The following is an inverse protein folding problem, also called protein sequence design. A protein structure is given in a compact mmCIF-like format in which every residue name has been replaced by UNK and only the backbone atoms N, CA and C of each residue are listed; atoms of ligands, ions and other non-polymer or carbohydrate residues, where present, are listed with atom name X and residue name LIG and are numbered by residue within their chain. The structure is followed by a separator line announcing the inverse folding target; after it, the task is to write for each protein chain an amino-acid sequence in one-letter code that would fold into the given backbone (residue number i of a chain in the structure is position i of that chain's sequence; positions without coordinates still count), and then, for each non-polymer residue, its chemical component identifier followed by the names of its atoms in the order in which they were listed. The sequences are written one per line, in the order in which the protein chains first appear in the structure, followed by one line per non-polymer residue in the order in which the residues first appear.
data_IF_700345103358
#
_entry.id   IF_700345103358
#
_cell.length_a   1.000
_cell.length_b   1.000
_cell.length_c   1.000
_cell.angle_alpha   90.00
_cell.angle_beta   90.00
_cell.angle_gamma   90.00
#
_symmetry.space_group_name_H-M   'P 1'
#
loop_
_entity.id
_entity.type
_entity.pdbx_description
1 polymer ?
#
# COMPACT_ATOMS: atom_id res chain seq x y z
N UNK A 1 -104.67 29.73 -5.40
CA UNK A 1 -104.30 28.44 -5.05
C UNK A 1 -103.64 27.67 -5.65
N UNK A 2 -102.58 28.01 -6.49
CA UNK A 2 -101.50 26.70 -7.31
C UNK A 2 -100.40 26.14 -6.62
N UNK A 3 -100.40 25.04 -6.19
CA UNK A 3 -98.96 24.61 -6.03
C UNK A 3 -97.95 24.58 -6.97
N UNK A 4 -96.69 25.54 -6.69
CA UNK A 4 -95.29 24.54 -7.66
C UNK A 4 -94.60 24.02 -7.28
N UNK A 5 -94.25 22.83 -7.55
CA UNK A 5 -93.51 22.02 -6.78
C UNK A 5 -92.19 22.51 -7.33
N UNK A 6 -91.29 22.87 -7.07
CA UNK A 6 -89.88 23.03 -7.03
C UNK A 6 -89.08 21.94 -6.44
N UNK A 7 -88.94 20.89 -7.70
CA UNK A 7 -87.60 19.62 -7.55
C UNK A 7 -86.26 19.73 -7.18
N UNK A 8 -85.31 20.16 -6.38
CA UNK A 8 -84.17 20.19 -6.09
C UNK A 8 -83.21 19.66 -6.32
N UNK A 9 -82.69 19.07 -7.84
CA UNK A 9 -81.82 17.92 -8.09
C UNK A 9 -80.45 18.20 -7.44
N UNK A 10 -80.18 17.95 -6.18
CA UNK A 10 -78.96 17.36 -5.45
C UNK A 10 -77.25 17.14 -6.80
N UNK A 11 -76.96 17.81 -7.14
CA UNK A 11 -75.61 17.69 -7.85
C UNK A 11 -74.79 16.96 -7.51
N UNK A 12 -74.38 15.80 -7.42
CA UNK A 12 -72.97 15.18 -6.70
C UNK A 12 -71.92 15.84 -7.80
N UNK A 13 -70.96 16.57 -7.65
CA UNK A 13 -69.75 16.40 -8.08
C UNK A 13 -68.94 15.23 -7.97
N UNK A 14 -68.79 14.02 -8.86
CA UNK A 14 -67.63 13.29 -9.09
C UNK A 14 -66.34 14.28 -9.78
N UNK A 15 -65.78 14.05 -8.70
CA UNK A 15 -64.18 14.45 -8.65
C UNK A 15 -63.43 13.45 -9.15
N UNK A 16 -63.17 13.22 -10.85
CA UNK A 16 -62.51 12.24 -11.06
C UNK A 16 -60.63 12.31 -10.64
N UNK A 17 -60.37 11.70 -10.11
CA UNK A 17 -58.56 11.39 -10.02
C UNK A 17 -58.12 11.92 -11.50
N UNK A 18 -57.56 12.84 -11.93
CA UNK A 18 -56.39 12.97 -12.38
C UNK A 18 -55.50 12.25 -12.25
N UNK A 19 -55.27 10.54 -13.03
CA UNK A 19 -54.17 9.64 -13.37
C UNK A 19 -53.25 10.55 -13.71
N UNK A 20 -51.72 11.57 -13.08
CA UNK A 20 -50.94 11.96 -14.05
C UNK A 20 -50.35 10.87 -14.74
N UNK A 21 -50.57 10.81 -16.31
CA UNK A 21 -50.02 10.12 -17.18
C UNK A 21 -48.28 10.32 -17.11
N UNK A 22 -47.96 9.55 -16.45
CA UNK A 22 -46.13 8.83 -16.68
C UNK A 22 -45.83 8.53 -17.55
N UNK A 23 -45.01 9.19 -18.47
CA UNK A 23 -43.95 8.66 -19.31
C UNK A 23 -43.17 7.76 -18.72
N UNK A 24 -43.18 6.17 -19.80
CA UNK A 24 -41.91 5.27 -19.25
C UNK A 24 -40.77 5.58 -20.64
N UNK A 25 -39.26 5.54 -19.38
CA UNK A 25 -38.70 6.01 -19.82
C UNK A 25 -37.38 4.58 -19.88
N UNK A 26 -36.69 3.86 -20.87
CA UNK A 26 -36.09 2.80 -20.82
C UNK A 26 -34.53 3.48 -20.85
N UNK A 27 -33.42 2.76 -19.69
CA UNK A 27 -32.31 3.10 -20.10
C UNK A 27 -31.20 1.71 -20.03
N UNK A 28 -30.35 1.42 -21.20
CA UNK A 28 -29.73 0.51 -21.31
C UNK A 28 -28.69 0.72 -20.43
N UNK A 29 -27.99 -0.44 -19.18
CA UNK A 29 -26.84 -0.60 -18.68
C UNK A 29 -25.84 -1.56 -19.61
N UNK A 30 -24.51 -1.27 -19.42
CA UNK A 30 -23.50 -1.75 -20.17
C UNK A 30 -22.27 -1.20 -19.78
N UNK A 31 -21.31 -2.52 -19.86
CA UNK A 31 -20.02 -2.34 -19.98
C UNK A 31 -19.16 -1.28 -21.24
N UNK A 32 -18.48 -0.89 -21.05
CA UNK A 32 -17.41 -0.02 -21.62
C UNK A 32 -17.32 -0.76 -23.04
N UNK A 33 -17.62 -2.19 -23.10
CA UNK A 33 -17.20 -3.24 -24.35
C UNK A 33 -18.54 -3.50 -24.74
N UNK A 34 -19.50 -3.25 -24.34
CA UNK A 34 -20.99 -3.05 -24.77
C UNK A 34 -21.99 -4.45 -24.08
N UNK A 35 -21.41 -5.08 -23.40
CA UNK A 35 -21.87 -6.32 -22.35
C UNK A 35 -22.95 -5.40 -21.31
N UNK A 36 -23.92 -5.62 -21.60
CA UNK A 36 -25.45 -5.54 -20.28
C UNK A 36 -24.94 -5.58 -19.54
N UNK A 37 -25.47 -5.17 -18.42
CA UNK A 37 -24.86 -5.47 -17.18
C UNK A 37 -26.48 -5.77 -16.67
N UNK A 38 -26.31 -7.10 -16.11
CA UNK A 38 -28.15 -7.60 -15.67
C UNK A 38 -28.00 -7.99 -14.24
N UNK A 39 -29.37 -7.49 -13.84
CA UNK A 39 -29.92 -8.22 -12.37
C UNK A 39 -29.16 -7.27 -11.26
N UNK A 40 -28.65 -6.17 -11.68
CA UNK A 40 -28.47 -5.46 -10.60
C UNK A 40 -28.64 -3.63 -10.21
N UNK A 41 -28.50 -3.47 -8.78
CA UNK A 41 -29.66 -2.09 -8.81
C UNK A 41 -29.28 -0.73 -9.04
N UNK A 42 -29.88 -0.11 -9.58
CA UNK A 42 -29.82 1.70 -9.58
C UNK A 42 -30.32 2.34 -8.86
N UNK A 43 -30.40 3.51 -8.34
CA UNK A 43 -30.93 4.33 -7.61
C UNK A 43 -31.24 5.71 -8.77
N UNK A 44 -32.64 5.90 -9.50
CA UNK A 44 -32.96 6.67 -10.63
C UNK A 44 -34.20 7.47 -10.00
N UNK A 45 -33.73 9.33 -9.50
CA UNK A 45 -34.10 10.14 -9.15
C UNK A 45 -34.58 9.50 -7.70
N UNK A 46 -33.92 9.26 -7.04
CA UNK A 46 -34.58 8.25 -5.84
C UNK A 46 -34.95 6.91 -5.39
N UNK A 47 -35.78 6.49 -6.61
CA UNK A 47 -36.29 5.03 -6.89
C UNK A 47 -35.04 4.33 -7.18
N UNK A 48 -35.23 2.93 -6.34
CA UNK A 48 -34.15 1.82 -6.48
C UNK A 48 -35.10 1.15 -7.30
N UNK A 49 -34.28 0.88 -8.66
CA UNK A 49 -34.45 -0.18 -9.56
C UNK A 49 -33.73 -1.04 -9.78
N UNK A 50 -33.98 -2.37 -10.72
CA UNK A 50 -32.91 -3.41 -11.11
C UNK A 50 -33.18 -3.16 -12.61
N UNK A 51 -31.88 -4.03 -13.31
CA UNK A 51 -31.67 -4.18 -14.75
C UNK A 51 -32.64 -5.67 -14.87
N UNK A 52 -33.36 -5.54 -15.66
CA UNK A 52 -33.53 -6.85 -16.69
C UNK A 52 -32.17 -7.86 -17.48
N UNK A 53 -32.59 -8.98 -17.58
CA UNK A 53 -31.38 -9.71 -18.42
C UNK A 53 -31.16 -9.53 -19.22
N UNK A 54 -31.17 -7.96 -19.98
CA UNK A 54 -30.78 -7.76 -21.06
C UNK A 54 -30.07 -5.99 -20.44
N UNK A 55 -29.93 -6.02 -19.28
CA UNK A 55 -29.53 -4.75 -18.52
C UNK A 55 -30.14 -3.23 -19.26
N UNK A 56 -32.06 -3.95 -19.11
CA UNK A 56 -32.31 -2.87 -19.38
C UNK A 56 -33.55 -2.60 -18.04
N UNK A 57 -33.75 -0.92 -17.73
CA UNK A 57 -34.11 -0.28 -16.56
C UNK A 57 -35.23 0.21 -17.22
N UNK A 58 -36.78 0.07 -16.63
CA UNK A 58 -38.05 0.94 -17.53
C UNK A 58 -38.13 1.90 -16.06
N UNK A 59 -38.61 3.12 -16.01
CA UNK A 59 -38.40 4.49 -15.36
C UNK A 59 -39.42 4.81 -15.84
N UNK A 60 -40.73 4.76 -14.62
CA UNK A 60 -41.82 6.00 -14.95
C UNK A 60 -41.89 7.13 -14.50
N UNK A 61 -41.88 8.22 -15.17
CA UNK A 61 -41.63 9.83 -14.73
C UNK A 61 -42.75 10.80 -15.23
N UNK A 62 -42.49 12.37 -14.36
CA UNK A 62 -43.65 13.32 -14.86
C UNK A 62 -42.85 13.69 -16.55
N UNK A 63 -44.08 14.33 -17.30
CA UNK A 63 -43.60 14.58 -18.79
C UNK A 63 -42.71 16.86 -18.88
N UNK A 64 -43.01 16.41 -16.93
CA UNK A 64 -42.60 17.91 -17.32
C UNK A 64 -40.59 18.04 -16.94
N UNK A 65 -40.55 16.57 -16.84
CA UNK A 65 -38.97 16.35 -16.28
C UNK A 65 -38.07 16.40 -17.96
N UNK A 66 -37.00 17.09 -17.58
CA UNK A 66 -35.92 17.30 -18.74
C UNK A 66 -34.49 16.17 -18.03
N UNK A 67 -34.63 15.57 -17.08
CA UNK A 67 -33.26 15.24 -16.51
C UNK A 67 -33.69 14.01 -15.71
N UNK A 68 -32.84 13.20 -15.03
CA UNK A 68 -33.23 12.44 -14.06
C UNK A 68 -31.48 12.13 -13.47
N UNK A 69 -31.21 12.15 -12.06
CA UNK A 69 -30.17 11.63 -11.43
C UNK A 69 -29.85 9.83 -11.60
N UNK A 70 -28.36 9.56 -11.86
CA UNK A 70 -28.19 8.08 -11.49
C UNK A 70 -27.50 7.72 -10.71
N UNK A 71 -27.49 7.38 -9.21
CA UNK A 71 -26.77 6.65 -8.57
C UNK A 71 -26.50 5.42 -8.45
N UNK A 72 -25.42 4.81 -8.20
CA UNK A 72 -25.01 3.41 -8.30
C UNK A 72 -25.49 3.03 -6.70
N UNK A 73 -26.30 1.80 -6.60
CA UNK A 73 -26.96 1.14 -5.24
C UNK A 73 -25.72 0.74 -4.61
N UNK A 74 -24.45 -0.11 -5.33
CA UNK A 74 -23.42 -0.79 -4.64
C UNK A 74 -21.93 0.09 -4.78
N UNK A 75 -21.65 1.01 -4.53
CA UNK A 75 -20.37 1.67 -5.05
C UNK A 75 -19.04 0.71 -4.50
N UNK A 76 -19.55 -0.56 -4.35
CA UNK A 76 -18.28 -1.59 -4.32
C UNK A 76 -18.45 -2.57 -5.52
N UNK A 77 -18.91 -2.56 -6.36
CA UNK A 77 -19.91 -3.99 -7.91
C UNK A 77 -19.39 -2.80 -9.13
N UNK A 78 -19.81 -1.92 -9.04
CA UNK A 78 -19.22 -0.78 -9.97
C UNK A 78 -19.17 0.54 -10.22
N UNK A 79 -18.74 1.83 -11.29
CA UNK A 79 -18.74 2.86 -11.20
C UNK A 79 -19.97 3.68 -12.08
N UNK A 80 -20.27 4.51 -12.58
CA UNK A 80 -20.84 5.22 -13.34
C UNK A 80 -20.02 5.85 -14.35
N UNK A 81 -19.74 5.30 -15.49
CA UNK A 81 -18.59 6.31 -16.41
C UNK A 81 -19.91 7.47 -17.15
N UNK A 82 -21.21 7.25 -17.71
CA UNK A 82 -21.48 7.93 -18.19
C UNK A 82 -23.12 7.65 -17.71
N UNK A 83 -24.32 8.58 -18.03
CA UNK A 83 -23.68 9.81 -18.62
C UNK A 83 -22.51 10.62 -17.51
N UNK A 84 -22.45 11.73 -17.60
CA UNK A 84 -20.97 12.51 -16.51
C UNK A 84 -22.19 13.10 -15.28
N UNK A 85 -21.51 12.96 -14.24
CA UNK A 85 -22.18 13.66 -12.82
C UNK A 85 -23.34 12.70 -12.56
N UNK A 86 -23.39 11.51 -12.85
CA UNK A 86 -25.03 11.08 -12.94
C UNK A 86 -26.23 11.34 -13.56
N UNK A 87 -25.98 12.27 -14.11
CA UNK A 87 -26.95 12.97 -14.39
C UNK A 87 -27.63 12.80 -16.29
N UNK A 88 -28.76 12.08 -16.48
CA UNK A 88 -28.95 11.70 -17.29
C UNK A 88 -30.43 12.70 -18.27
N UNK A 89 -30.06 13.17 -19.49
CA UNK A 89 -31.14 13.93 -20.10
C UNK A 89 -32.60 13.16 -20.47
N UNK A 90 -33.63 13.44 -20.45
CA UNK A 90 -34.78 12.63 -20.85
C UNK A 90 -35.01 13.05 -22.60
N UNK A 91 -35.29 11.90 -23.09
CA UNK A 91 -34.98 12.50 -24.43
C UNK A 91 -36.83 12.32 -25.22
N UNK A 92 -36.80 13.72 -26.20
CA UNK A 92 -38.06 13.83 -26.58
C UNK A 92 -39.31 12.41 -26.52
N UNK A 93 -38.56 11.68 -27.62
CA UNK A 93 -39.53 10.28 -27.57
C UNK A 93 -39.20 8.98 -26.96
N UNK A 94 -39.82 9.27 -25.90
CA UNK A 94 -39.74 8.13 -24.98
C UNK A 94 -39.29 6.49 -25.60
N UNK A 95 -39.34 6.10 -26.83
CA UNK A 95 -38.74 5.15 -27.34
C UNK A 95 -36.94 5.12 -27.36
N UNK A 96 -36.58 5.98 -27.38
CA UNK A 96 -35.09 6.20 -27.16
C UNK A 96 -34.87 5.98 -25.89
N UNK A 97 -33.56 4.56 -25.99
CA UNK A 97 -33.02 4.31 -24.79
C UNK A 97 -31.95 5.31 -24.91
N UNK A 98 -31.79 5.11 -23.23
CA UNK A 98 -30.85 6.40 -22.99
C UNK A 98 -29.66 5.36 -21.98
N UNK A 99 -28.52 5.11 -22.51
CA UNK A 99 -26.99 4.60 -22.14
C UNK A 99 -26.46 5.15 -20.86
N UNK A 100 -26.15 3.56 -19.63
CA UNK A 100 -25.62 3.88 -18.79
C UNK A 100 -24.25 3.12 -19.03
N UNK A 101 -23.42 3.75 -19.06
CA UNK A 101 -22.16 3.35 -19.29
C UNK A 101 -21.61 2.90 -17.73
N UNK A 102 -20.71 2.01 -17.23
CA UNK A 102 -20.40 1.42 -16.06
C UNK A 102 -19.29 0.72 -16.18
N UNK A 103 -18.04 1.10 -15.16
CA UNK A 103 -17.11 0.52 -15.26
C UNK A 103 -16.76 -0.35 -13.74
N UNK A 104 -16.10 -1.55 -13.61
CA UNK A 104 -16.17 -1.88 -12.64
C UNK A 104 -14.82 -1.60 -11.77
N UNK A 105 -15.59 -1.12 -10.02
CA UNK A 105 -14.33 -0.23 -9.49
C UNK A 105 -13.14 -0.65 -9.39
N UNK A 106 -12.27 0.02 -10.33
CA UNK A 106 -11.04 -0.63 -9.76
C UNK A 106 -10.61 -1.38 -8.46
N UNK A 107 -9.87 -2.65 -8.56
CA UNK A 107 -9.84 -2.76 -7.07
C UNK A 107 -8.53 -1.78 -6.78
N UNK A 108 -8.50 -1.60 -5.43
CA UNK A 108 -7.96 -0.83 -4.44
C UNK A 108 -6.52 -0.60 -5.42
N UNK A 109 -6.12 0.42 -6.16
CA UNK A 109 -4.85 0.10 -7.00
C UNK A 109 -3.58 -0.11 -5.81
N UNK A 110 -3.64 0.43 -4.69
CA UNK A 110 -2.45 0.50 -3.61
C UNK A 110 -2.72 -1.26 -3.33
N UNK A 111 -3.77 -2.30 -3.44
CA UNK A 111 -3.73 -3.26 -3.22
C UNK A 111 -3.31 -4.59 -4.26
N UNK A 112 -3.76 -4.05 -5.47
CA UNK A 112 -3.16 -4.71 -6.80
C UNK A 112 -1.81 -4.34 -6.94
N UNK A 113 -1.07 -3.10 -6.52
CA UNK A 113 0.61 -2.70 -7.01
C UNK A 113 0.89 -3.55 -5.53
N UNK A 114 0.83 -3.61 -4.15
CA UNK A 114 1.07 -4.24 -3.24
C UNK A 114 1.61 -5.70 -3.65
N UNK A 115 0.44 -6.14 -4.46
CA UNK A 115 0.44 -8.17 -4.74
C UNK A 115 1.56 -7.52 -5.73
N UNK A 116 1.32 -6.71 -6.93
CA UNK A 116 2.60 -7.21 -8.09
C UNK A 116 4.22 -6.83 -7.28
N UNK A 117 3.95 -5.79 -6.80
CA UNK A 117 5.65 -5.61 -5.75
C UNK A 117 5.84 -6.75 -5.20
N UNK A 118 5.15 -7.16 -4.31
CA UNK A 118 5.15 -8.56 -3.25
C UNK A 118 5.39 -9.44 -4.16
N UNK A 119 5.05 -9.62 -5.56
CA UNK A 119 5.31 -10.97 -6.11
C UNK A 119 6.85 -10.46 -7.24
N UNK A 120 7.07 -9.50 -7.88
CA UNK A 120 8.27 -9.39 -8.66
C UNK A 120 9.34 -9.17 -8.24
N UNK A 121 9.55 -8.34 -6.95
CA UNK A 121 11.27 -7.82 -6.16
C UNK A 121 11.52 -9.03 -5.01
N UNK A 122 10.45 -9.93 -4.80
CA UNK A 122 9.97 -10.60 -3.69
C UNK A 122 11.13 -12.41 -4.41
N UNK A 123 11.29 -12.26 -5.37
CA UNK A 123 11.82 -13.60 -5.63
C UNK A 123 12.93 -13.78 -5.91
N UNK A 124 14.20 -13.00 -5.86
CA UNK A 124 15.52 -13.43 -5.61
C UNK A 124 15.71 -13.40 -4.04
N UNK A 125 15.30 -11.62 -3.87
CA UNK A 125 16.01 -11.26 -2.75
C UNK A 125 15.07 -12.77 -1.24
N UNK A 126 14.19 -13.00 -1.70
CA UNK A 126 13.19 -13.79 -0.76
C UNK A 126 14.24 -15.27 -0.64
N UNK A 127 14.23 -15.48 -1.71
CA UNK A 127 15.00 -16.74 -1.75
C UNK A 127 16.76 -16.82 -1.14
N UNK A 128 17.39 -15.70 -0.91
CA UNK A 128 18.28 -15.41 -0.43
C UNK A 128 18.39 -14.83 1.07
N UNK A 129 17.11 -14.50 1.60
CA UNK A 129 16.70 -13.87 3.07
C UNK A 129 16.12 -15.31 3.83
N UNK A 130 15.36 -16.43 3.23
CA UNK A 130 14.80 -17.40 3.63
C UNK A 130 15.98 -18.47 3.88
N UNK A 131 16.85 -18.44 2.43
CA UNK A 131 18.24 -19.21 2.44
C UNK A 131 18.95 -18.73 3.99
N UNK A 132 19.46 -17.69 4.20
CA UNK A 132 19.89 -17.25 5.28
C UNK A 132 18.56 -17.36 6.98
N UNK A 133 18.10 -17.07 6.65
CA UNK A 133 17.35 -18.11 8.26
C UNK A 133 17.15 -19.07 8.62
N UNK A 134 17.28 -20.06 7.44
CA UNK A 134 17.24 -21.90 6.83
C UNK A 134 18.51 -21.52 7.88
N UNK A 135 19.47 -21.61 7.50
CA UNK A 135 20.70 -21.44 7.52
C UNK A 135 21.44 -21.25 9.16
N UNK A 136 20.75 -19.93 9.46
CA UNK A 136 21.12 -19.60 10.75
C UNK A 136 20.41 -20.36 11.91
N UNK A 137 18.95 -21.04 11.76
CA UNK A 137 18.37 -21.75 12.23
C UNK A 137 18.90 -22.97 12.44
N UNK A 138 19.95 -24.33 11.25
CA UNK A 138 20.47 -25.00 11.54
C UNK A 138 21.88 -24.73 11.92
N UNK A 139 22.69 -23.53 12.05
CA UNK A 139 23.59 -23.29 12.93
C UNK A 139 23.98 -23.06 14.24
N UNK A 140 22.45 -22.67 14.54
CA UNK A 140 21.92 -22.46 16.06
C UNK A 140 21.85 -24.29 17.17
N UNK A 141 21.44 -25.21 16.15
CA UNK A 141 21.34 -26.57 16.93
C UNK A 141 22.52 -26.83 17.43
N UNK A 142 24.07 -26.37 16.46
CA UNK A 142 25.04 -26.46 16.66
C UNK A 142 26.08 -25.88 17.80
N UNK A 143 25.19 -24.86 17.99
CA UNK A 143 25.68 -23.88 18.84
C UNK A 143 25.65 -24.47 20.41
N UNK A 144 24.59 -24.96 20.74
CA UNK A 144 23.64 -25.68 21.51
C UNK A 144 24.27 -27.13 21.77
N UNK A 145 24.74 -27.41 20.49
CA UNK A 145 25.62 -28.71 20.56
C UNK A 145 27.23 -28.64 21.37
N UNK A 146 27.83 -27.68 20.92
CA UNK A 146 29.15 -27.13 21.26
C UNK A 146 29.02 -26.70 22.48
N UNK A 147 27.78 -25.79 23.11
CA UNK A 147 28.04 -25.39 24.67
C UNK A 147 28.12 -26.49 25.50
N UNK A 148 27.30 -27.97 24.90
CA UNK A 148 26.47 -28.84 26.07
C UNK A 148 28.06 -29.82 26.16
N UNK A 149 29.18 -29.64 25.26
CA UNK A 149 30.34 -30.33 25.28
C UNK A 149 31.22 -29.85 25.78
N UNK A 150 31.99 -30.70 26.84
CA UNK A 150 32.77 -30.26 28.06
C UNK A 150 34.38 -29.75 27.03
N UNK A 151 34.80 -30.54 26.31
CA UNK A 151 35.87 -30.54 25.29
C UNK A 151 35.74 -29.68 23.93
N UNK A 152 36.02 -28.54 23.44
CA UNK A 152 35.71 -27.96 22.32
C UNK A 152 36.56 -28.30 21.29
N UNK A 153 36.50 -28.83 20.39
CA UNK A 153 37.34 -29.00 19.36
C UNK A 153 38.07 -28.03 18.53
N UNK A 154 39.07 -27.17 18.59
CA UNK A 154 39.52 -26.19 17.34
C UNK A 154 39.13 -26.44 15.77
N UNK A 155 39.10 -27.94 15.36
CA UNK A 155 38.11 -28.28 13.91
C UNK A 155 36.93 -27.84 14.05
N UNK A 156 35.89 -28.16 15.23
CA UNK A 156 34.83 -28.07 15.12
C UNK A 156 33.90 -26.03 15.14
N UNK A 157 35.20 -25.45 16.04
CA UNK A 157 35.08 -24.03 15.94
C UNK A 157 35.54 -23.67 14.41
N UNK A 158 36.64 -24.23 13.66
CA UNK A 158 36.57 -23.82 12.52
C UNK A 158 35.69 -23.87 11.79
N UNK A 159 34.72 -24.78 11.67
CA UNK A 159 33.83 -24.95 10.83
C UNK A 159 32.56 -24.25 11.54
N UNK A 160 32.41 -24.00 12.39
CA UNK A 160 31.26 -23.15 12.72
C UNK A 160 32.00 -21.55 12.30
N UNK A 161 32.74 -21.07 12.28
CA UNK A 161 33.36 -19.88 11.68
C UNK A 161 33.17 -20.02 10.15
N UNK A 162 33.18 -21.20 9.39
CA UNK A 162 33.29 -20.91 8.19
C UNK A 162 31.88 -21.06 7.71
N UNK A 163 30.91 -21.64 8.32
CA UNK A 163 29.50 -21.57 8.03
C UNK A 163 28.56 -20.13 8.75
N UNK A 164 29.30 -19.73 9.94
CA UNK A 164 28.41 -18.36 10.54
C UNK A 164 29.23 -16.96 9.75
N UNK A 165 30.36 -16.94 9.11
CA UNK A 165 30.93 -15.75 8.88
C UNK A 165 30.09 -15.42 7.25
N UNK A 166 30.15 -15.84 6.68
CA UNK A 166 29.32 -15.71 5.44
C UNK A 166 27.80 -14.90 5.63
N UNK A 167 27.12 -15.87 6.63
CA UNK A 167 25.97 -15.48 7.10
C UNK A 167 25.69 -14.13 7.58
N UNK A 168 26.38 -13.39 9.02
CA UNK A 168 27.01 -12.65 9.51
C UNK A 168 27.13 -11.37 8.59
N UNK A 169 27.92 -11.67 7.59
CA UNK A 169 28.83 -10.64 6.85
C UNK A 169 27.74 -10.47 5.88
N UNK A 170 26.80 -11.45 5.25
CA UNK A 170 25.77 -10.87 4.04
C UNK A 170 24.63 -10.06 4.60
N UNK A 171 24.43 -11.09 5.94
CA UNK A 171 23.45 -9.84 6.53
C UNK A 171 23.57 -8.29 7.10
N UNK A 172 24.67 -7.89 7.57
CA UNK A 172 25.32 -6.91 7.90
C UNK A 172 25.12 -6.26 6.79
N UNK A 173 26.21 -6.28 5.37
CA UNK A 173 26.65 -5.90 4.00
C UNK A 173 25.35 -5.48 3.59
N UNK A 174 23.96 -6.52 3.03
CA UNK A 174 22.77 -6.17 2.99
C UNK A 174 22.33 -5.40 3.55
N UNK A 175 21.96 -5.37 4.38
CA UNK A 175 21.34 -4.40 5.59
C UNK A 175 22.14 -2.95 5.55
N UNK A 176 23.49 -2.58 5.51
CA UNK A 176 23.83 -1.28 4.84
C UNK A 176 23.44 -1.09 3.45
N UNK A 177 23.31 -1.77 2.65
CA UNK A 177 23.01 -1.37 0.91
C UNK A 177 21.64 -1.25 1.11
N UNK A 178 20.82 -2.01 1.48
CA UNK A 178 18.95 -1.63 1.65
C UNK A 178 18.73 -0.69 2.22
N UNK A 179 19.74 -0.08 3.76
CA UNK A 179 19.56 0.92 4.30
C UNK A 179 20.08 2.74 3.13
N UNK A 180 21.27 2.22 2.48
CA UNK A 180 21.23 3.16 1.73
C UNK A 180 20.27 3.11 0.16
N UNK A 181 19.78 2.08 -0.26
CA UNK A 181 18.62 2.49 -1.45
C UNK A 181 17.73 2.80 -0.70
N UNK A 182 17.17 2.68 0.35
CA UNK A 182 16.35 3.61 1.01
C UNK A 182 16.52 5.44 0.46
N UNK A 183 17.23 5.40 1.17
CA UNK A 183 17.80 6.84 1.54
C UNK A 183 18.05 7.28 0.25
N UNK A 184 18.90 6.71 -0.72
CA UNK A 184 18.67 6.96 -2.18
C UNK A 184 17.16 7.11 -2.79
N UNK A 185 16.15 6.72 -2.51
CA UNK A 185 15.36 6.44 -2.66
C UNK A 185 14.11 7.66 -2.45
N UNK A 186 14.78 7.94 -1.09
CA UNK A 186 13.87 9.31 -0.29
C UNK A 186 14.01 10.50 -0.83
N UNK A 187 15.67 10.56 -0.98
CA UNK A 187 16.39 11.68 -1.46
C UNK A 187 15.58 11.80 -3.30
N UNK A 188 15.98 10.81 -3.53
CA UNK A 188 15.14 10.64 -5.30
C UNK A 188 13.56 11.36 -5.38
N UNK A 189 12.81 11.04 -4.53
CA UNK A 189 11.66 11.23 -4.01
C UNK A 189 11.67 12.70 -3.70
N UNK A 190 12.65 13.52 -3.32
CA UNK A 190 12.45 14.88 -2.85
C UNK A 190 12.48 16.08 -4.47
N UNK A 191 13.49 15.01 -5.25
CA UNK A 191 13.44 15.76 -6.83
C UNK A 191 12.01 15.67 -7.51
N UNK A 192 11.08 14.63 -6.77
CA UNK A 192 10.06 14.40 -7.66
C UNK A 192 8.95 14.01 -7.34
N UNK A 193 8.83 14.55 -6.13
CA UNK A 193 7.25 14.57 -5.69
C UNK A 193 5.72 14.89 -6.05
N UNK A 194 5.54 14.71 -7.63
CA UNK A 194 4.52 14.73 -8.34
C UNK A 194 4.45 13.65 -9.01
N UNK A 195 5.66 12.35 -9.49
CA UNK A 195 6.17 12.04 -9.93
C UNK A 195 5.99 10.42 -9.42
N UNK A 196 4.88 9.66 -10.32
CA UNK A 196 4.04 8.50 -9.40
C UNK A 196 5.51 7.22 -9.53
N UNK A 197 6.07 7.20 -10.20
CA UNK A 197 6.89 6.25 -10.36
C UNK A 197 8.41 6.52 -9.14
N UNK A 198 8.20 7.63 -8.76
CA UNK A 198 9.40 7.79 -7.45
C UNK A 198 9.18 7.36 -6.08
N UNK A 199 7.37 7.60 -5.61
CA UNK A 199 6.33 6.54 -4.67
C UNK A 199 6.79 5.26 -5.03
N UNK A 200 6.76 4.67 -5.93
CA UNK A 200 6.58 3.43 -6.53
C UNK A 200 8.27 2.61 -5.92
N UNK A 201 9.37 3.55 -6.11
CA UNK A 201 10.84 3.54 -5.91
C UNK A 201 10.81 3.71 -4.53
N UNK A 202 10.25 4.57 -3.60
CA UNK A 202 10.85 4.71 -2.25
C UNK A 202 9.77 3.91 -1.45
N UNK A 203 8.65 3.13 -1.82
CA UNK A 203 7.69 1.91 -1.26
C UNK A 203 8.58 0.69 -1.90
N UNK A 204 9.05 0.03 -2.81
CA UNK A 204 10.05 -0.66 -3.10
C UNK A 204 11.09 -0.95 -2.20
N UNK A 205 12.05 0.36 -1.77
CA UNK A 205 13.13 0.25 -1.06
C UNK A 205 12.74 0.32 0.36
N UNK A 206 11.23 0.46 0.87
CA UNK A 206 11.18 0.00 2.30
C UNK A 206 10.27 -1.32 2.58
N UNK A 207 10.27 -1.74 1.38
CA UNK A 207 9.88 -3.34 1.68
C UNK A 207 11.16 -4.32 1.56
N UNK A 208 12.35 -3.79 0.85
CA UNK A 208 13.18 -4.36 0.73
C UNK A 208 14.03 -3.98 1.98
N UNK A 209 14.14 -3.03 2.23
CA UNK A 209 14.86 -2.70 3.72
C UNK A 209 14.46 -3.29 5.05
N UNK A 210 12.39 -3.37 5.16
CA UNK A 210 11.96 -3.92 6.18
C UNK A 210 12.41 -5.78 5.96
N UNK A 211 12.74 -6.12 4.92
CA UNK A 211 13.00 -7.64 5.17
C UNK A 211 14.40 -7.89 5.48
N UNK A 212 15.25 -7.16 5.25
CA UNK A 212 16.33 -7.42 5.91
C UNK A 212 16.42 -7.19 7.21
N UNK A 213 15.82 -5.71 7.81
CA UNK A 213 15.90 -5.41 8.94
C UNK A 213 15.16 -6.94 9.90
N UNK A 214 14.09 -7.20 9.01
CA UNK A 214 13.71 -8.15 10.58
C UNK A 214 14.36 -9.61 10.24
N UNK A 215 15.34 -9.98 9.16
CA UNK A 215 16.01 -11.00 9.40
C UNK A 215 17.44 -10.56 10.44
N UNK A 216 17.58 -9.79 10.31
CA UNK A 216 18.78 -8.97 11.40
C UNK A 216 18.19 -9.14 13.11
N UNK A 217 17.40 -8.67 12.65
CA UNK A 217 16.57 -8.23 14.13
C UNK A 217 16.05 -10.13 14.91
N UNK A 218 15.82 -10.48 13.72
CA UNK A 218 15.19 -12.09 14.24
C UNK A 218 16.23 -12.92 14.42
N UNK A 219 17.90 -12.66 14.12
CA UNK A 219 18.92 -13.18 14.33
C UNK A 219 20.15 -12.98 14.91
N UNK A 220 19.79 -11.52 15.51
CA UNK A 220 21.11 -11.05 16.28
C UNK A 220 21.62 -11.70 17.24
N UNK A 221 20.48 -12.20 18.24
CA UNK A 221 20.90 -13.24 19.53
C UNK A 221 21.85 -14.24 18.75
N UNK A 222 21.52 -15.20 17.84
CA UNK A 222 21.84 -16.20 17.74
C UNK A 222 23.33 -16.07 16.61
N UNK A 223 23.40 -14.58 16.18
CA UNK A 223 24.93 -14.08 15.64
C UNK A 223 25.84 -13.82 16.85
N UNK A 224 25.39 -13.11 17.67
CA UNK A 224 25.98 -12.48 19.04
C UNK A 224 26.56 -14.14 19.42
N UNK A 225 25.72 -14.68 19.86
CA UNK A 225 25.86 -16.43 20.29
C UNK A 225 27.17 -17.11 19.53
N UNK A 226 27.03 -16.79 18.29
CA UNK A 226 27.73 -17.45 17.04
C UNK A 226 28.98 -16.86 16.87
N UNK A 227 29.22 -15.75 17.44
CA UNK A 227 30.52 -15.14 17.66
C UNK A 227 31.22 -15.46 19.25
N UNK A 228 30.31 -15.63 19.80
CA UNK A 228 31.21 -15.53 21.44
C UNK A 228 31.61 -17.06 21.77
N UNK A 229 30.90 -18.03 20.45
CA UNK A 229 31.10 -19.28 20.59
C UNK A 229 32.25 -19.72 19.93
N UNK A 230 32.14 -19.45 18.61
CA UNK A 230 33.28 -20.04 17.77
C UNK A 230 34.06 -19.18 17.20
N UNK A 231 34.72 -17.59 17.65
CA UNK A 231 35.57 -16.53 17.42
C UNK A 231 36.04 -16.72 19.37
N UNK A 232 35.38 -17.35 20.31
CA UNK A 232 35.79 -17.72 21.65
C UNK A 232 36.23 -16.76 22.20
N UNK A 233 35.06 -15.40 21.90
CA UNK A 233 35.73 -14.15 21.86
C UNK A 233 34.30 -13.24 22.15
N UNK A 234 34.21 -12.84 23.99
CA UNK A 234 33.02 -12.41 24.19
C UNK A 234 33.36 -10.48 23.87
N UNK A 235 34.51 -10.17 23.49
CA UNK A 235 34.96 -8.76 23.14
C UNK A 235 34.05 -8.95 21.77
N UNK A 236 34.20 -9.47 20.88
CA UNK A 236 33.86 -10.06 19.53
C UNK A 236 32.33 -9.39 19.40
N UNK A 237 31.58 -10.62 20.31
CA UNK A 237 30.21 -10.63 20.77
C UNK A 237 29.82 -9.19 21.24
N UNK A 238 30.36 -8.58 22.05
CA UNK A 238 30.14 -7.43 22.13
C UNK A 238 29.77 -6.31 21.40
N UNK A 239 31.34 -6.28 20.81
CA UNK A 239 31.33 -5.03 19.71
C UNK A 239 29.98 -5.45 18.84
N UNK A 240 29.49 -7.16 17.67
CA UNK A 240 28.74 -7.35 17.29
C UNK A 240 27.36 -6.85 17.89
N UNK A 241 27.14 -7.07 19.29
CA UNK A 241 25.90 -6.45 19.78
C UNK A 241 26.02 -4.58 20.22
N UNK A 242 26.62 -3.98 20.05
CA UNK A 242 27.34 -2.31 19.72
C UNK A 242 26.60 -2.23 18.50
N UNK A 243 27.53 -2.82 17.18
CA UNK A 243 27.31 -2.69 16.18
C UNK A 243 25.46 -2.14 15.51
N UNK A 244 24.83 -3.33 16.36
CA UNK A 244 23.60 -3.73 15.97
C UNK A 244 22.67 -3.07 17.00
N UNK A 245 23.17 -2.60 18.12
CA UNK A 245 22.52 -1.26 18.77
C UNK A 245 22.28 -0.04 17.96
N UNK A 246 23.38 0.14 17.67
CA UNK A 246 23.81 1.57 16.80
C UNK A 246 23.06 1.80 15.34
N UNK A 247 23.02 0.42 14.87
CA UNK A 247 21.55 -0.13 13.32
C UNK A 247 20.75 0.40 13.67
N UNK A 248 20.26 0.01 15.01
CA UNK A 248 18.33 0.11 15.60
C UNK A 248 18.18 1.66 16.22
N UNK A 249 19.13 2.16 16.63
CA UNK A 249 18.63 3.44 17.77
C UNK A 249 19.37 4.24 16.80
N UNK A 250 20.40 4.03 16.26
CA UNK A 250 20.92 5.92 15.31
C UNK A 250 20.79 5.74 14.29
N UNK A 251 20.35 4.81 13.56
CA UNK A 251 20.24 4.77 12.13
C UNK A 251 18.39 4.73 12.44
N UNK A 252 17.74 3.00 12.48
CA UNK A 252 16.24 2.46 12.14
C UNK A 252 15.36 3.24 12.97
N UNK A 253 15.49 4.15 13.95
CA UNK A 253 14.10 4.74 14.69
C UNK A 253 15.02 6.36 14.18
N UNK A 254 15.46 7.10 14.52
CA UNK A 254 15.87 8.45 14.12
C UNK A 254 15.17 8.79 12.31
N UNK A 255 15.71 7.58 11.66
CA UNK A 255 15.76 8.20 9.73
C UNK A 255 14.16 7.23 9.67
N UNK A 256 14.76 5.82 9.40
CA UNK A 256 13.68 4.86 8.98
C UNK A 256 12.48 5.23 9.20
N UNK A 257 11.86 4.81 10.45
CA UNK A 257 10.69 5.22 11.27
C UNK A 257 10.17 6.33 10.91
N UNK A 258 10.90 7.16 11.39
CA UNK A 258 10.43 8.95 11.24
C UNK A 258 10.28 9.31 9.59
N UNK A 259 11.06 8.97 8.68
CA UNK A 259 10.08 8.71 7.23
C UNK A 259 8.30 8.41 7.37
N UNK A 260 8.23 7.58 8.37
CA UNK A 260 6.75 6.82 7.59
C UNK A 260 6.01 8.14 9.02
N UNK A 261 6.33 8.61 9.75
CA UNK A 261 6.13 9.77 10.60
C UNK A 261 5.46 10.74 10.57
N UNK A 262 6.59 11.22 9.96
CA UNK A 262 6.66 12.94 9.44
C UNK A 262 6.41 13.27 8.25
N UNK A 263 6.89 12.58 7.43
CA UNK A 263 7.27 12.53 5.43
C UNK A 263 6.09 12.17 5.02
N UNK A 264 5.59 11.06 4.87
CA UNK A 264 4.36 10.21 4.49
C UNK A 264 2.66 11.26 4.37
N UNK A 265 2.58 11.47 5.57
CA UNK A 265 1.31 12.88 5.92
C UNK A 265 1.69 14.01 4.94
N UNK A 266 2.63 14.45 5.27
CA UNK A 266 2.92 15.81 4.73
C UNK A 266 2.99 15.36 2.91
N UNK A 267 3.12 14.59 2.42
CA UNK A 267 2.82 13.92 1.09
C UNK A 267 1.55 13.92 0.51
N UNK A 268 0.43 13.16 1.71
CA UNK A 268 -0.82 13.39 1.18
C UNK A 268 -1.20 14.67 1.48
N UNK A 269 -0.40 15.51 2.41
CA UNK A 269 -1.76 16.61 2.31
C UNK A 269 -1.46 17.49 0.80
N UNK A 270 0.23 17.54 0.48
CA UNK A 270 0.47 18.09 -0.65
C UNK A 270 -0.13 17.62 -2.09
N UNK A 271 -0.48 16.59 -1.83
CA UNK A 271 -1.38 16.08 -3.15
C UNK A 271 -3.04 16.49 -2.92
N UNK A 272 -3.21 17.16 -2.26
CA UNK A 272 -4.90 17.27 -1.49
C UNK A 272 -4.68 19.34 -1.73
N UNK A 273 -3.79 19.74 -1.50
CA UNK A 273 -3.96 21.29 -1.08
C UNK A 273 -4.04 21.91 -2.63
N UNK A 274 -5.27 22.27 -2.75
CA UNK A 274 -6.06 23.07 -4.45
C UNK A 274 -5.32 24.70 -4.86
N UNK A 275 -4.53 25.19 -3.46
CA UNK A 275 -4.20 26.87 -3.79
C UNK A 275 -2.21 26.25 -4.62
N UNK A 276 -2.18 26.67 -5.40
CA UNK A 276 -1.05 26.79 -6.58
C UNK A 276 0.45 27.41 -5.67
N UNK A 277 -0.30 28.47 -5.19
CA UNK A 277 1.25 28.87 -4.41
C UNK A 277 1.37 28.68 -3.37
N UNK A 278 0.48 28.02 -2.13
CA UNK A 278 0.48 27.38 -0.91
C UNK A 278 1.29 25.88 -1.54
N UNK A 279 0.77 25.45 -2.41
CA UNK A 279 1.41 24.06 -2.61
C UNK A 279 2.91 24.77 -3.56
N UNK A 280 3.16 25.12 -4.37
CA UNK A 280 4.65 25.36 -4.48
C UNK A 280 5.46 25.54 -3.30
N UNK A 281 4.74 26.27 -2.21
CA UNK A 281 5.97 27.03 -1.37
C UNK A 281 6.25 25.77 -0.03
N UNK A 282 4.69 24.96 0.05
CA UNK A 282 5.41 23.28 0.36
C UNK A 282 5.87 22.77 0.13
N UNK A 283 6.16 22.38 -1.61
CA UNK A 283 6.77 21.50 -2.31
C UNK A 283 8.04 21.79 -1.65
N UNK A 284 8.77 23.48 -2.13
CA UNK A 284 10.24 23.28 -1.49
C UNK A 284 10.73 23.61 -0.41
N UNK A 285 9.73 24.05 0.70
CA UNK A 285 9.72 23.77 1.50
C UNK A 285 10.47 22.36 2.19
N UNK A 286 9.54 21.28 1.72
CA UNK A 286 9.44 19.85 2.02
C UNK A 286 10.60 19.23 1.36
N UNK A 287 10.80 19.32 0.32
CA UNK A 287 12.23 19.17 -0.69
C UNK A 287 13.26 19.72 -0.19
N UNK A 288 13.51 20.53 0.67
CA UNK A 288 14.97 21.19 1.20
C UNK A 288 14.72 20.16 2.52
N UNK A 289 13.71 20.17 3.49
CA UNK A 289 13.58 19.25 5.00
C UNK A 289 14.28 18.02 4.30
N UNK A 290 13.60 17.62 3.10
CA UNK A 290 14.19 15.86 2.98
C UNK A 290 15.70 15.75 2.58
N UNK A 291 16.36 17.20 1.75
CA UNK A 291 17.53 16.87 1.07
C UNK A 291 17.99 16.60 2.57
N UNK A 292 17.82 17.69 3.58
CA UNK A 292 18.66 17.75 5.02
C UNK A 292 19.02 16.65 5.36
N UNK A 293 17.06 15.85 5.76
CA UNK A 293 17.69 14.57 6.34
C UNK A 293 17.91 13.30 5.70
N UNK A 294 17.82 13.67 4.43
CA UNK A 294 18.46 12.27 3.59
C UNK A 294 20.18 12.58 4.24
N UNK A 295 20.89 14.01 4.06
CA UNK A 295 22.03 14.16 4.48
C UNK A 295 22.59 13.77 5.88
N UNK A 296 21.65 13.77 6.66
CA UNK A 296 21.92 13.42 7.79
C UNK A 296 22.38 12.03 7.99
N UNK A 297 20.90 11.32 7.34
CA UNK A 297 20.97 9.79 7.20
C UNK A 297 22.51 9.32 6.73
N UNK A 298 22.68 9.55 5.77
CA UNK A 298 23.89 9.76 4.73
C UNK A 298 25.17 9.59 5.73
N UNK A 299 25.18 10.70 6.60
CA UNK A 299 26.50 10.54 7.23
C UNK A 299 26.05 9.34 8.43
N UNK A 300 25.19 8.87 8.66
CA UNK A 300 25.29 7.61 9.67
C UNK A 300 24.98 6.56 8.74
N UNK A 301 25.01 6.62 7.52
CA UNK A 301 24.80 5.03 6.55
C UNK A 301 26.33 5.09 6.49
N UNK A 302 27.63 5.89 6.06
CA UNK A 302 28.79 5.75 6.23
C UNK A 302 29.77 5.49 7.59
N UNK A 303 28.96 6.29 8.80
CA UNK A 303 29.70 5.43 9.75
C UNK A 303 29.43 3.82 9.95
N UNK A 304 28.04 3.07 9.64
CA UNK A 304 27.86 1.99 9.79
C UNK A 304 28.63 1.17 8.83
N UNK A 305 28.53 1.65 7.96
CA UNK A 305 29.44 0.96 6.66
C UNK A 305 31.11 0.75 7.35
N UNK A 306 31.67 1.80 7.56
CA UNK A 306 33.23 1.65 8.15
C UNK A 306 32.44 0.51 9.35
N UNK A 307 32.13 0.54 10.10
CA UNK A 307 32.04 -0.07 10.99
C UNK A 307 31.05 -2.23 11.28
N UNK A 308 31.09 -2.12 10.26
CA UNK A 308 30.73 -3.25 9.41
C UNK A 308 31.63 -3.92 8.96
N UNK A 309 32.35 -3.15 8.26
CA UNK A 309 33.91 -3.07 7.41
C UNK A 309 34.76 -3.57 7.98
N UNK A 310 34.77 -2.96 9.62
CA UNK A 310 35.56 -3.18 10.57
C UNK A 310 35.72 -4.46 11.24
N UNK A 311 33.89 -4.98 11.69
CA UNK A 311 33.40 -5.99 12.00
C UNK A 311 33.80 -7.54 11.25
N UNK A 312 33.63 -7.24 10.23
CA UNK A 312 33.77 -8.44 9.05
C UNK A 312 35.16 -8.31 8.81
N UNK A 313 36.35 -8.06 8.73
CA UNK A 313 37.62 -7.60 9.18
C UNK A 313 37.99 -8.61 10.16
N UNK A 314 37.57 -7.89 11.47
CA UNK A 314 37.56 -8.56 12.98
C UNK A 314 37.00 -10.41 12.70
N UNK A 315 35.91 -10.36 11.76
CA UNK A 315 35.62 -12.01 12.35
C UNK A 315 36.60 -12.73 10.85
N UNK A 316 37.06 -12.08 9.93
CA UNK A 316 37.94 -12.77 9.13
C UNK A 316 39.27 -13.11 9.54
N UNK A 317 39.98 -12.23 10.12
CA UNK A 317 41.14 -12.51 10.50
C UNK A 317 41.94 -13.21 12.18
N UNK A 318 40.83 -13.83 12.71
CA UNK A 318 41.00 -13.96 13.93
C UNK A 318 41.10 -15.69 14.05
N UNK A 319 42.49 -16.12 13.80
CA UNK A 319 42.94 -17.34 14.38
C UNK A 319 43.16 -17.01 16.04
N UNK A 320 42.07 -17.51 16.74
CA UNK A 320 42.92 -17.63 17.82
C UNK A 320 43.37 -16.45 18.55
N UNK A 321 42.76 -15.42 18.84
CA UNK A 321 43.37 -14.34 20.02
C UNK A 321 43.55 -15.32 21.46
N UNK A 322 44.67 -15.79 21.50
CA UNK A 322 45.22 -16.78 22.21
C UNK A 322 46.00 -15.45 24.08
N UNK A 323 44.58 -15.07 24.63
CA UNK A 323 44.96 -14.58 26.20
C UNK A 323 45.41 -15.37 27.20
#
# INVERSE_FOLDING_TARGET
MKYTAYFITLGCLVTQPILAQGINYKFRVRYADYTPYKSSGFIISGQRLSTDPQGVISFKCSEELSYVNIESSDLKQYEIMYPLEGKAILPKDPGTFIDIYIKKPAGDPVKQIRAEIASTQASMQNKIIKKLEDESRKGYDKIVELLNNKDIDESALAEGRMEFFPLISSALNNYVNESRNFNDAFLSLSGSLTNKGAYEQLNGSIYAYNEIFNLLNANKDIYQQAIATYWNSKELSLKFSNLIDFAIEDLHRPFILEVNYTFINRFYDLNKETNKNKKKASLEYLKKEMEIFSSSMERRLVSLGERVTNMNSLLANNKAINN
#
